data_IF_777125060605
#
_entry.id   IF_777125060605
#
_cell.length_a   1.000
_cell.length_b   1.000
_cell.length_c   1.000
_cell.angle_alpha   90.00
_cell.angle_beta   90.00
_cell.angle_gamma   90.00
#
_symmetry.space_group_name_H-M   'P 1'
#
loop_
_entity.id
_entity.type
_entity.pdbx_description
1 polymer ?
#
# COMPACT_ATOMS: atom_id res chain seq x y z
N UNK A 1 16.42 20.18 -7.36
CA UNK A 1 15.77 20.55 -6.04
C UNK A 1 14.49 20.31 -5.82
N UNK A 2 13.90 19.38 -5.18
CA UNK A 2 12.40 19.56 -4.54
C UNK A 2 12.04 20.71 -3.88
N UNK A 3 11.36 21.88 -4.35
CA UNK A 3 10.95 23.24 -2.69
C UNK A 3 10.31 22.41 -1.84
N UNK A 4 10.50 22.68 -0.60
CA UNK A 4 9.60 22.30 0.44
C UNK A 4 9.91 21.15 1.49
N UNK A 5 10.76 20.50 0.52
CA UNK A 5 11.50 19.20 0.96
C UNK A 5 11.79 19.35 2.42
N UNK A 6 11.77 18.51 3.07
CA UNK A 6 12.18 18.45 4.72
C UNK A 6 13.37 17.89 4.67
N UNK A 7 14.16 18.24 6.22
CA UNK A 7 15.85 17.53 5.72
C UNK A 7 15.48 15.93 6.25
N UNK A 8 14.20 15.41 7.13
CA UNK A 8 14.17 13.96 7.24
C UNK A 8 13.65 13.56 6.38
N UNK A 9 13.01 13.87 5.08
CA UNK A 9 13.03 13.65 3.81
C UNK A 9 14.63 13.85 3.03
N UNK A 10 14.91 14.53 3.05
CA UNK A 10 16.63 14.28 2.28
C UNK A 10 17.64 13.53 2.72
N UNK A 11 17.64 12.88 4.04
CA UNK A 11 17.77 12.20 4.93
C UNK A 11 17.44 10.84 4.07
N UNK A 12 15.99 10.49 3.86
CA UNK A 12 15.70 9.76 3.49
C UNK A 12 15.90 8.97 2.24
N UNK A 13 16.21 10.43 1.35
CA UNK A 13 16.48 10.09 -0.39
C UNK A 13 17.96 9.34 -0.11
N UNK A 14 19.12 10.00 0.87
CA UNK A 14 20.47 9.72 0.92
C UNK A 14 20.58 8.40 1.34
N UNK A 15 19.81 8.06 1.87
CA UNK A 15 19.76 6.76 2.58
C UNK A 15 19.71 5.68 1.30
N UNK A 16 18.26 5.77 1.08
CA UNK A 16 17.79 5.37 -0.27
C UNK A 16 18.68 4.86 -1.41
N UNK A 17 19.37 6.20 -1.67
CA UNK A 17 20.77 6.25 -3.00
C UNK A 17 21.99 5.24 -2.26
N UNK A 18 22.65 5.42 -0.66
CA UNK A 18 23.11 4.31 -0.63
C UNK A 18 23.06 2.71 -0.52
N UNK A 19 21.68 2.29 -0.01
CA UNK A 19 21.09 1.17 -0.05
C UNK A 19 20.84 0.60 -1.02
N UNK A 20 20.71 1.23 -1.98
CA UNK A 20 20.23 0.72 -3.37
C UNK A 20 21.31 0.95 -4.77
N UNK A 21 22.21 1.82 -4.38
CA UNK A 21 23.69 2.04 -5.05
C UNK A 21 23.11 2.55 -6.31
N UNK A 22 22.25 3.32 -6.32
CA UNK A 22 21.48 4.50 -7.13
C UNK A 22 20.65 5.57 -6.96
N UNK A 23 20.86 6.05 -7.55
CA UNK A 23 20.50 7.64 -7.47
C UNK A 23 19.39 8.28 -7.72
N UNK A 24 18.81 9.18 -7.70
CA UNK A 24 17.04 9.63 -7.42
C UNK A 24 17.11 10.87 -8.29
N UNK A 25 16.33 10.93 -9.42
CA UNK A 25 16.45 11.93 -10.48
C UNK A 25 14.80 12.49 -9.82
N UNK A 26 14.37 12.99 -9.13
CA UNK A 26 13.14 14.33 -9.32
C UNK A 26 12.97 14.65 -10.28
N UNK A 27 11.48 14.74 -10.95
CA UNK A 27 10.42 14.95 -12.29
C UNK A 27 9.45 15.74 -12.01
N UNK A 28 9.01 16.85 -11.66
CA UNK A 28 7.56 17.54 -12.00
C UNK A 28 7.09 17.16 -12.96
N UNK A 29 5.65 16.23 -12.37
CA UNK A 29 4.23 16.07 -13.21
C UNK A 29 3.11 17.14 -12.55
N UNK A 30 2.95 17.91 -12.83
CA UNK A 30 1.68 18.22 -11.90
C UNK A 30 0.32 18.06 -12.59
N UNK A 31 0.39 16.89 -13.39
CA UNK A 31 -0.95 16.08 -13.37
C UNK A 31 -0.54 14.68 -12.81
N UNK A 32 0.06 14.28 -11.99
CA UNK A 32 -0.13 13.43 -11.08
C UNK A 32 -1.18 13.21 -10.39
N UNK A 33 -1.94 11.85 -10.05
CA UNK A 33 -2.85 11.52 -9.00
C UNK A 33 -2.62 11.96 -7.68
N UNK A 34 -1.59 11.62 -7.33
CA UNK A 34 -0.74 11.34 -5.92
C UNK A 34 0.32 12.46 -5.86
N UNK A 35 0.24 13.07 -4.49
CA UNK A 35 1.31 14.02 -3.84
C UNK A 35 2.36 13.94 -4.75
N UNK A 36 3.19 12.47 -4.55
CA UNK A 36 4.37 11.76 -5.46
C UNK A 36 4.74 10.12 -5.51
N UNK A 37 4.79 9.87 -6.27
CA UNK A 37 5.25 8.67 -6.35
C UNK A 37 6.61 8.58 -7.16
N UNK A 38 7.46 7.24 -6.43
CA UNK A 38 8.58 6.62 -6.53
C UNK A 38 8.41 5.93 -7.58
N UNK A 39 9.13 5.61 -8.70
CA UNK A 39 9.60 4.49 -9.86
C UNK A 39 10.97 3.95 -9.40
N UNK A 40 11.42 2.83 -9.31
CA UNK A 40 12.35 1.58 -9.58
C UNK A 40 13.07 1.81 -10.15
N UNK A 41 14.41 2.03 -9.90
CA UNK A 41 15.37 1.59 -11.34
C UNK A 41 15.44 0.20 -11.67
N UNK A 42 15.45 -0.50 -12.79
CA UNK A 42 15.36 -1.15 -13.31
C UNK A 42 16.65 -1.39 -13.19
N UNK A 43 17.46 -3.16 -13.83
CA UNK A 43 18.57 -3.56 -13.62
C UNK A 43 19.77 -2.38 -14.36
N UNK A 44 19.30 -2.08 -15.32
CA UNK A 44 19.89 -1.09 -16.60
C UNK A 44 19.61 0.03 -16.43
N UNK A 45 19.37 1.19 -15.31
CA UNK A 45 19.17 2.00 -15.04
C UNK A 45 19.58 2.63 -14.02
N UNK A 46 20.33 4.16 -13.90
CA UNK A 46 21.41 4.39 -13.13
C UNK A 46 20.58 5.00 -11.83
N UNK A 47 19.30 5.84 -11.92
CA UNK A 47 18.40 6.34 -11.00
C UNK A 47 17.23 6.17 -10.90
N UNK A 48 16.60 5.85 -9.93
CA UNK A 48 15.06 5.93 -9.19
C UNK A 48 14.84 7.61 -10.22
N UNK A 49 13.34 7.25 -10.06
CA UNK A 49 12.58 8.77 -10.98
C UNK A 49 11.11 8.69 -9.60
N UNK A 50 11.86 9.63 -8.94
CA UNK A 50 10.90 10.37 -8.02
C UNK A 50 9.78 11.14 -9.02
N UNK A 51 8.56 11.40 -9.01
CA UNK A 51 7.63 12.17 -9.71
C UNK A 51 7.01 12.94 -8.53
N UNK A 52 6.79 14.12 -8.87
CA UNK A 52 6.39 14.64 -7.83
C UNK A 52 5.21 15.93 -8.68
N UNK A 53 3.95 16.25 -7.98
CA UNK A 53 3.10 17.60 -8.41
C UNK A 53 3.61 18.29 -8.26
N UNK A 54 3.78 19.25 -7.01
CA UNK A 54 4.23 20.44 -7.06
C UNK A 54 5.12 20.38 -5.02
N UNK A 55 5.62 21.63 -4.66
CA UNK A 55 6.38 21.54 -3.40
C UNK A 55 5.30 22.20 -2.45
N UNK A 56 3.95 22.69 -2.51
CA UNK A 56 3.26 23.43 -1.97
C UNK A 56 2.49 22.53 -0.82
N UNK A 57 2.29 21.54 -1.15
CA UNK A 57 1.23 20.48 -0.55
C UNK A 57 2.23 19.62 0.70
N UNK A 58 2.25 19.88 1.98
CA UNK A 58 3.10 19.45 2.80
C UNK A 58 3.09 17.64 2.73
N UNK A 59 2.41 17.21 2.82
CA UNK A 59 1.45 16.09 2.48
C UNK A 59 3.02 15.18 1.64
N UNK A 60 3.32 15.75 0.37
CA UNK A 60 4.51 14.96 -0.59
C UNK A 60 5.62 14.66 0.28
N UNK A 61 5.95 15.36 1.10
CA UNK A 61 7.30 14.75 2.46
C UNK A 61 6.62 13.78 2.98
N UNK A 62 5.43 13.18 3.75
CA UNK A 62 4.70 11.73 3.90
C UNK A 62 5.06 10.52 2.92
N UNK A 63 4.38 11.16 1.63
CA UNK A 63 4.56 10.49 0.64
C UNK A 63 6.15 9.84 0.18
N UNK A 64 6.41 11.22 0.14
CA UNK A 64 8.43 10.60 -0.07
C UNK A 64 9.03 9.84 0.88
N UNK A 65 8.62 10.48 2.08
CA UNK A 65 9.30 9.44 2.76
C UNK A 65 8.70 7.75 2.79
N UNK A 66 7.00 7.80 3.12
CA UNK A 66 6.78 6.32 2.70
C UNK A 66 7.49 5.49 1.54
N UNK A 67 7.79 5.94 0.50
CA UNK A 67 7.93 4.98 -0.51
C UNK A 67 9.36 5.12 -0.81
N UNK A 68 10.12 5.58 0.01
CA UNK A 68 11.78 5.67 0.64
C UNK A 68 11.86 4.40 1.51
N UNK A 69 10.70 4.39 2.50
CA UNK A 69 10.78 3.43 3.35
C UNK A 69 10.41 1.74 2.56
N UNK A 70 9.53 1.84 1.64
CA UNK A 70 9.91 0.64 1.15
C UNK A 70 10.44 -0.24 0.20
N UNK A 71 11.50 1.32 -0.24
CA UNK A 71 12.32 0.82 -1.01
C UNK A 71 13.88 0.65 0.20
N UNK A 72 13.83 1.63 0.68
CA UNK A 72 15.26 1.28 1.69
C UNK A 72 14.67 -0.15 2.17
N UNK A 73 13.78 -0.96 2.35
CA UNK A 73 13.47 -1.87 3.43
C UNK A 73 13.86 -3.19 2.19
N UNK A 74 13.62 -3.01 1.29
CA UNK A 74 14.20 -4.17 0.15
C UNK A 74 15.24 -3.91 -0.52
N UNK A 75 15.89 -2.89 -0.40
CA UNK A 75 16.93 -2.89 -0.92
C UNK A 75 18.25 -3.45 0.18
N UNK A 76 18.40 -2.86 1.75
CA UNK A 76 19.00 -3.56 2.83
C UNK A 76 18.60 -5.03 2.57
N UNK A 77 17.73 -5.94 2.05
CA UNK A 77 17.57 -7.17 2.06
C UNK A 77 18.50 -7.63 1.35
N UNK A 78 19.53 -8.69 1.73
CA UNK A 78 20.53 -9.46 0.34
C UNK A 78 19.67 -10.01 -0.71
N UNK A 79 20.65 -9.40 -2.17
CA UNK A 79 19.42 -9.71 -3.58
C UNK A 79 18.66 -11.07 -3.47
N UNK A 80 18.84 -12.48 -2.81
CA UNK A 80 18.15 -13.42 -2.98
C UNK A 80 17.12 -13.59 -1.88
N UNK A 81 17.05 -12.58 -1.07
CA UNK A 81 15.79 -12.06 -0.46
C UNK A 81 14.92 -11.24 -0.73
N UNK A 82 15.01 -10.86 -1.77
CA UNK A 82 14.31 -9.10 -2.50
C UNK A 82 13.50 -10.05 -3.24
N UNK A 83 12.14 -10.61 -2.10
CA UNK A 83 10.69 -10.83 -3.07
C UNK A 83 10.09 -10.12 -2.98
N UNK A 84 8.89 -9.84 -4.29
CA UNK A 84 7.84 -9.13 -4.46
C UNK A 84 6.70 -10.07 -4.56
N UNK A 85 5.81 -9.07 -4.33
CA UNK A 85 4.72 -9.58 -4.64
C UNK A 85 4.14 -9.10 -6.34
N UNK A 86 3.58 -10.23 -7.36
CA UNK A 86 3.19 -9.57 -8.75
C UNK A 86 1.84 -10.04 -8.76
N UNK A 87 1.19 -9.06 -9.45
CA UNK A 87 -0.46 -9.08 -10.12
C UNK A 87 0.14 -9.65 -11.75
N UNK A 88 -0.44 -10.86 -12.28
CA UNK A 88 -0.29 -11.37 -13.81
C UNK A 88 -1.51 -11.56 -14.19
N UNK A 89 -1.52 -12.59 -15.57
CA UNK A 89 -3.02 -12.82 -15.50
C UNK A 89 -3.25 -14.32 -15.40
N UNK A 90 -2.49 -14.95 -14.90
CA UNK A 90 -2.76 -15.93 -14.08
C UNK A 90 -3.57 -15.99 -12.67
N UNK A 91 -2.65 -14.64 -12.13
CA UNK A 91 -3.60 -14.31 -10.86
C UNK A 91 -5.12 -13.41 -10.76
N UNK A 92 -4.76 -12.76 -12.19
CA UNK A 92 -6.08 -11.94 -12.70
C UNK A 92 -7.11 -12.92 -12.41
N UNK A 93 -6.89 -14.26 -13.51
CA UNK A 93 -8.21 -15.55 -13.93
C UNK A 93 -8.45 -16.06 -12.89
N UNK A 94 -7.70 -16.37 -11.56
CA UNK A 94 -8.41 -16.86 -10.13
C UNK A 94 -9.02 -15.65 -9.40
N UNK A 95 -9.10 -14.46 -9.59
CA UNK A 95 -9.79 -13.61 -9.13
C UNK A 95 -10.93 -13.44 -10.10
N UNK A 96 -11.00 -13.23 -10.86
CA UNK A 96 -12.57 -13.34 -11.95
C UNK A 96 -13.36 -14.58 -11.97
N UNK A 97 -12.35 -16.00 -11.34
CA UNK A 97 -13.19 -17.34 -11.41
C UNK A 97 -13.67 -16.98 -9.90
N UNK A 98 -13.12 -16.86 -8.80
CA UNK A 98 -13.56 -16.47 -6.78
C UNK A 98 -14.71 -15.16 -7.07
N UNK A 99 -14.63 -14.40 -8.25
CA UNK A 99 -16.37 -13.45 -7.82
C UNK A 99 -17.18 -13.57 -9.21
N UNK A 100 -17.16 -14.95 -9.50
CA UNK A 100 -18.07 -15.00 -10.54
C UNK A 100 -19.37 -14.73 -10.42
N UNK A 101 -19.55 -15.23 -9.40
CA UNK A 101 -20.95 -15.18 -8.61
C UNK A 101 -21.41 -13.46 -8.81
N UNK A 102 -20.81 -12.65 -8.30
CA UNK A 102 -20.87 -11.29 -8.26
C UNK A 102 -20.71 -10.40 -9.95
N UNK A 103 -20.00 -11.23 -10.42
CA UNK A 103 -19.61 -10.79 -11.68
C UNK A 103 -21.28 -10.77 -12.23
N UNK A 104 -22.13 -11.66 -12.01
CA UNK A 104 -23.37 -11.88 -12.73
C UNK A 104 -24.47 -11.02 -12.18
N UNK A 105 -24.05 -10.81 -11.13
CA UNK A 105 -24.77 -9.95 -10.08
C UNK A 105 -24.66 -8.66 -10.25
N UNK A 106 -23.47 -7.81 -10.85
CA UNK A 106 -23.25 -6.82 -11.10
C UNK A 106 -23.81 -5.98 -12.25
N UNK A 107 -23.40 -7.02 -13.08
CA UNK A 107 -23.95 -7.31 -14.75
C UNK A 107 -24.86 -7.05 -14.58
N UNK A 108 -26.05 -7.41 -14.17
CA UNK A 108 -27.27 -7.12 -14.66
C UNK A 108 -27.18 -5.29 -13.50
N UNK A 109 -26.46 -4.94 -12.69
CA UNK A 109 -26.54 -3.50 -12.29
C UNK A 109 -25.96 -2.02 -13.15
N UNK A 110 -24.87 -2.71 -13.53
CA UNK A 110 -23.99 -1.70 -14.40
C UNK A 110 -23.99 -1.69 -15.68
N UNK A 111 -24.51 -3.08 -16.56
CA UNK A 111 -23.75 -3.54 -17.65
C UNK A 111 -23.03 -4.19 -17.49
N UNK A 112 -22.64 -4.97 -18.73
CA UNK A 112 -21.39 -5.32 -18.88
C UNK A 112 -20.07 -4.69 -19.45
N UNK A 113 -20.52 -3.82 -20.10
CA UNK A 113 -19.15 -2.86 -20.54
C UNK A 113 -18.62 -2.22 -19.16
N UNK A 114 -19.53 -1.42 -18.67
CA UNK A 114 -19.37 -0.10 -17.43
C UNK A 114 -18.49 -1.46 -16.52
N UNK A 115 -19.00 -2.80 -16.11
CA UNK A 115 -18.38 -3.86 -15.63
C UNK A 115 -17.09 -4.41 -15.72
N UNK A 116 -17.08 -4.39 -17.26
CA UNK A 116 -15.75 -4.72 -17.54
C UNK A 116 -14.50 -3.72 -17.36
N UNK A 117 -14.84 -2.65 -17.30
CA UNK A 117 -13.92 -1.33 -16.65
C UNK A 117 -13.51 -1.46 -15.04
N UNK A 118 -14.33 -1.88 -14.34
CA UNK A 118 -14.22 -1.71 -12.83
C UNK A 118 -13.73 -3.03 -12.15
N UNK A 119 -13.64 -3.98 -12.83
CA UNK A 119 -13.11 -5.17 -12.29
C UNK A 119 -11.64 -5.62 -12.34
N UNK A 120 -10.44 -4.88 -13.18
CA UNK A 120 -8.99 -4.71 -13.28
C UNK A 120 -9.06 -3.69 -12.03
N UNK A 121 -9.67 -2.92 -11.94
CA UNK A 121 -9.36 -1.60 -11.09
C UNK A 121 -9.50 -2.34 -9.82
N UNK A 122 -10.98 -3.19 -8.93
CA UNK A 122 -11.37 -3.52 -8.25
C UNK A 122 -10.28 -4.50 -7.45
N UNK A 123 -9.56 -5.10 -8.48
CA UNK A 123 -8.36 -6.13 -8.42
C UNK A 123 -6.95 -5.64 -7.75
N UNK A 124 -6.83 -4.58 -8.67
CA UNK A 124 -5.91 -3.86 -8.58
C UNK A 124 -5.38 -2.79 -7.41
N UNK A 125 -6.50 -2.38 -6.64
CA UNK A 125 -7.16 -1.79 -5.38
C UNK A 125 -6.59 -2.68 -4.43
N UNK A 126 -7.31 -3.99 -4.58
CA UNK A 126 -7.04 -4.89 -3.27
C UNK A 126 -5.61 -5.83 -3.22
N UNK A 127 -4.97 -6.12 -4.64
CA UNK A 127 -3.57 -5.73 -4.37
C UNK A 127 -2.96 -5.10 -4.10
N UNK A 128 -3.27 -3.93 -4.24
CA UNK A 128 -2.30 -2.93 -3.68
C UNK A 128 -2.57 -2.79 -2.32
N UNK A 129 -3.69 -2.95 -1.68
CA UNK A 129 -3.97 -2.76 0.26
C UNK A 129 -3.10 -3.78 0.32
N UNK A 130 -3.43 -5.39 -0.04
CA UNK A 130 -2.73 -6.21 0.90
C UNK A 130 -1.18 -6.09 0.41
N UNK A 131 -0.59 -5.52 -0.48
CA UNK A 131 1.41 -5.17 -0.54
C UNK A 131 1.27 -4.49 0.08
N UNK A 132 0.58 -3.60 0.24
CA UNK A 132 1.42 -1.87 1.05
C UNK A 132 0.83 -1.83 2.01
N UNK A 133 -0.12 -2.09 2.65
CA UNK A 133 -0.64 -1.68 4.04
C UNK A 133 0.06 -2.82 4.94
N UNK A 134 0.50 -3.39 4.85
CA UNK A 134 1.61 -4.45 5.89
C UNK A 134 2.68 -3.67 6.37
N UNK A 135 3.79 -3.55 4.73
CA UNK A 135 4.55 -3.22 5.14
C UNK A 135 4.69 -1.69 5.81
N UNK A 136 3.94 -1.02 5.22
CA UNK A 136 3.25 0.47 5.80
C UNK A 136 3.05 0.30 7.17
N UNK A 137 2.55 -0.13 7.85
CA UNK A 137 2.71 -0.54 9.51
C UNK A 137 4.02 -0.54 10.26
N UNK A 138 5.37 -0.87 9.52
CA UNK A 138 5.95 -1.43 9.89
C UNK A 138 6.97 0.24 9.73
N UNK A 139 6.69 0.81 8.49
CA UNK A 139 7.59 2.37 7.82
C UNK A 139 6.62 3.02 8.78
N UNK A 140 5.87 3.07 9.01
CA UNK A 140 5.16 4.42 9.81
C UNK A 140 5.26 3.95 11.27
N UNK A 141 5.79 2.84 11.83
CA UNK A 141 6.38 2.78 13.30
C UNK A 141 8.15 3.25 13.19
N UNK A 142 8.75 3.02 12.18
CA UNK A 142 10.36 3.35 11.86
C UNK A 142 10.15 5.20 11.59
N UNK A 143 9.14 5.76 10.41
CA UNK A 143 9.11 7.23 10.37
C UNK A 143 9.07 7.49 11.56
N UNK A 144 7.98 7.40 12.37
CA UNK A 144 7.53 8.00 13.61
C UNK A 144 8.84 7.88 14.87
N UNK A 145 9.44 7.23 15.00
CA UNK A 145 10.64 6.66 15.79
C UNK A 145 11.62 6.97 15.21
N UNK A 146 12.08 7.00 14.40
CA UNK A 146 13.34 7.89 13.68
C UNK A 146 13.18 9.18 13.33
N UNK A 147 12.42 9.73 12.81
CA UNK A 147 12.05 11.06 12.61
C UNK A 147 11.12 12.00 13.03
N UNK A 148 11.22 12.22 14.49
CA UNK A 148 10.17 13.08 15.13
C UNK A 148 10.02 14.21 14.06
N UNK A 149 10.22 14.82 13.41
CA UNK A 149 10.03 16.20 12.75
C UNK A 149 8.83 15.65 11.66
N UNK A 150 8.70 14.56 11.33
CA UNK A 150 7.73 14.11 10.30
C UNK A 150 6.32 13.77 10.97
N UNK A 151 6.36 13.51 12.27
CA UNK A 151 5.10 13.12 13.02
C UNK A 151 3.62 13.83 12.85
N UNK A 152 4.33 15.44 12.95
CA UNK A 152 2.64 16.06 12.57
C UNK A 152 2.50 15.71 10.96
N UNK A 153 3.23 15.44 9.94
CA UNK A 153 2.92 15.35 8.89
C UNK A 153 1.81 13.73 8.56
N UNK A 154 2.65 12.95 9.24
CA UNK A 154 2.66 11.60 8.92
C UNK A 154 1.25 11.57 9.84
N UNK A 155 0.86 12.11 11.32
CA UNK A 155 -1.25 11.90 11.55
C UNK A 155 -1.61 12.42 10.61
N UNK A 156 -1.43 13.50 9.98
CA UNK A 156 -2.20 13.89 8.99
C UNK A 156 -3.10 13.27 8.06
N UNK A 157 -1.22 12.73 7.26
CA UNK A 157 -1.58 11.81 6.30
C UNK A 157 -2.55 10.62 6.14
N UNK A 158 -1.96 10.11 7.76
CA UNK A 158 -3.13 9.07 7.88
C UNK A 158 -4.63 9.42 8.51
N UNK A 159 -4.93 10.62 8.96
CA UNK A 159 -6.28 10.93 9.10
C UNK A 159 -7.01 11.31 7.91
N UNK A 160 -5.90 11.63 6.87
CA UNK A 160 -7.12 11.74 5.18
C UNK A 160 -7.21 10.37 4.73
N UNK A 161 -6.20 9.29 5.00
CA UNK A 161 -6.48 8.21 4.52
C UNK A 161 -7.51 7.41 5.40
N UNK A 162 -7.52 7.81 6.38
CA UNK A 162 -8.87 7.24 7.55
C UNK A 162 -10.24 7.89 6.74
N UNK A 163 -10.36 9.16 6.27
CA UNK A 163 -11.09 9.76 6.18
C UNK A 163 -11.49 9.44 4.85
N UNK A 164 -10.60 9.41 3.87
CA UNK A 164 -10.92 8.44 2.33
C UNK A 164 -11.65 7.15 2.72
N UNK A 165 -10.91 6.39 3.81
CA UNK A 165 -11.70 4.87 4.02
C UNK A 165 -13.04 4.94 4.24
N UNK A 166 -13.44 5.81 5.08
CA UNK A 166 -14.80 5.92 6.02
C UNK A 166 -15.52 6.29 4.77
N UNK A 167 -15.41 6.88 3.78
CA UNK A 167 -16.27 7.32 2.48
C UNK A 167 -17.16 5.91 1.53
N UNK A 168 -15.98 4.81 2.02
CA UNK A 168 -16.03 3.51 1.33
C UNK A 168 -16.93 2.43 1.88
N UNK A 169 -17.12 3.00 3.24
CA UNK A 169 -17.89 1.67 4.58
C UNK A 169 -19.16 1.82 4.19
N UNK A 170 -19.72 2.55 3.37
CA UNK A 170 -21.31 2.49 3.25
C UNK A 170 -21.67 1.39 2.76
N UNK A 171 -23.04 1.22 3.06
CA UNK A 171 -23.76 0.14 2.35
C UNK A 171 -23.97 0.06 0.64
N UNK A 172 -24.34 1.57 0.74
CA UNK A 172 -24.18 2.00 -1.04
C UNK A 172 -23.26 1.06 -1.78
N UNK A 173 -21.73 1.42 -1.62
CA UNK A 173 -20.39 0.88 -1.92
C UNK A 173 -20.59 -0.15 -1.91
N UNK A 174 -20.91 -0.61 -0.31
CA UNK A 174 -21.04 -2.44 -0.66
C UNK A 174 -21.62 -3.16 -1.67
N UNK A 175 -22.97 -2.73 -1.97
CA UNK A 175 -23.84 -3.70 -2.47
C UNK A 175 -23.39 -3.25 -4.53
N UNK A 176 -22.41 -1.92 -4.57
CA UNK A 176 -22.15 -1.55 -6.11
C UNK A 176 -20.38 -2.61 -5.99
N UNK A 177 -19.95 -3.55 -5.11
CA UNK A 177 -18.67 -4.12 -5.56
C UNK A 177 -18.93 -5.89 -4.97
N UNK A 178 -17.83 -6.33 -5.77
CA UNK A 178 -18.09 -7.63 -5.52
C UNK A 178 -17.57 -8.08 -3.79
N UNK A 179 -18.65 -8.62 -3.52
CA UNK A 179 -18.57 -8.84 -1.77
C UNK A 179 -17.27 -9.48 -1.00
N UNK A 180 -16.30 -10.26 -1.48
CA UNK A 180 -14.71 -10.46 -1.37
C UNK A 180 -14.34 -9.30 -1.26
N UNK A 181 -14.24 -8.27 -2.10
CA UNK A 181 -12.96 -7.34 -2.52
C UNK A 181 -13.43 -6.24 -1.74
N UNK A 182 -15.02 -6.08 -2.12
CA UNK A 182 -15.08 -5.35 -0.69
C UNK A 182 -14.94 -5.64 1.00
N UNK A 183 -15.06 -6.72 1.42
CA UNK A 183 -15.12 -7.04 2.94
C UNK A 183 -13.68 -7.32 3.22
N UNK A 184 -12.57 -7.83 2.05
CA UNK A 184 -11.03 -7.95 2.56
C UNK A 184 -10.92 -6.70 3.10
N UNK A 185 -11.00 -5.43 1.72
CA UNK A 185 -10.20 -4.17 2.02
C UNK A 185 -11.24 -3.63 3.18
N UNK A 186 -12.25 -3.39 3.54
CA UNK A 186 -12.47 -3.10 4.77
C UNK A 186 -12.07 -3.74 6.00
N UNK A 187 -11.39 -5.02 5.99
CA UNK A 187 -10.68 -5.72 7.50
C UNK A 187 -9.33 -5.09 7.08
N UNK A 188 -8.67 -5.24 5.96
CA UNK A 188 -7.50 -4.31 6.11
C UNK A 188 -7.54 -3.27 6.47
N UNK A 189 -8.18 -2.52 6.01
CA UNK A 189 -7.98 -0.64 6.35
C UNK A 189 -8.47 -0.55 8.19
N UNK A 190 -9.90 -1.42 8.82
CA UNK A 190 -9.68 -1.34 10.55
C UNK A 190 -8.44 -1.51 10.53
N UNK A 191 -7.45 -2.90 10.17
CA UNK A 191 -6.25 -3.79 11.21
C UNK A 191 -5.13 -2.40 10.78
N UNK A 192 -4.90 -1.71 9.68
CA UNK A 192 -3.67 -0.66 9.52
C UNK A 192 -4.46 0.35 10.36
N UNK A 193 -5.82 0.92 10.40
CA UNK A 193 -6.09 2.00 11.21
C UNK A 193 -5.90 2.05 12.70
N UNK A 194 -6.10 0.35 12.98
CA UNK A 194 -6.04 0.00 14.67
C UNK A 194 -4.57 0.10 14.83
N UNK A 195 -3.86 -0.55 14.36
CA UNK A 195 -2.63 -0.09 14.57
C UNK A 195 -1.66 1.33 14.29
N UNK A 196 -2.38 2.35 13.50
CA UNK A 196 -2.09 3.54 13.75
C UNK A 196 -2.58 4.44 15.03
N UNK A 197 -3.34 3.81 15.54
CA UNK A 197 -4.20 5.38 16.36
C UNK A 197 -3.19 5.54 17.70
N UNK A 198 -2.17 4.41 18.07
CA UNK A 198 -0.95 5.03 19.18
C UNK A 198 0.02 6.25 18.31
N UNK A 199 -0.02 6.15 16.92
CA UNK A 199 1.17 7.03 16.50
C UNK A 199 0.60 8.11 16.44
N UNK A 200 -1.37 8.14 16.06
CA UNK A 200 -1.67 9.17 15.87
C UNK A 200 -2.57 9.88 16.96
N UNK A 201 -2.90 9.31 18.43
CA UNK A 201 -3.36 9.88 19.63
C UNK A 201 -4.49 9.68 19.10
N UNK A 202 -5.51 8.85 17.70
CA UNK A 202 -7.11 9.46 17.60
C UNK A 202 -7.58 8.01 17.78
N UNK A 203 -8.64 7.66 18.04
CA UNK A 203 -9.66 6.61 17.71
C UNK A 203 -9.91 6.35 15.78
N UNK A 204 -9.17 5.66 15.46
CA UNK A 204 -9.16 6.12 13.68
C UNK A 204 -10.56 4.53 13.81
N UNK A 205 -10.52 3.74 14.51
CA UNK A 205 -11.24 2.83 14.34
C UNK A 205 -12.44 3.45 14.66
N UNK A 206 -12.78 4.07 15.68
CA UNK A 206 -13.99 4.56 15.71
C UNK A 206 -15.22 4.23 14.81
N UNK A 207 -15.37 4.80 13.04
CA UNK A 207 -16.54 4.62 12.16
C UNK A 207 -16.54 2.89 12.13
N UNK A 208 -16.11 2.25 12.50
CA UNK A 208 -16.03 0.99 12.18
C UNK A 208 -16.81 -0.15 13.38
N UNK A 209 -17.12 0.71 14.29
CA UNK A 209 -17.67 -0.10 15.61
C UNK A 209 -18.43 -0.72 15.87
N UNK A 210 -19.31 -0.71 14.48
CA UNK A 210 -20.93 -1.88 14.17
C UNK A 210 -20.93 -2.43 13.15
N UNK A 211 -19.85 -2.18 12.07
CA UNK A 211 -19.43 -2.99 11.46
C UNK A 211 -18.85 -4.17 11.47
N UNK A 212 -19.28 -5.70 10.62
CA UNK A 212 -18.48 -6.71 10.67
C UNK A 212 -17.06 -7.24 10.37
N UNK A 213 -16.59 -5.99 10.17
CA UNK A 213 -14.95 -5.90 9.90
C UNK A 213 -14.37 -6.01 10.69
N UNK A 214 -14.99 -5.84 12.33
CA UNK A 214 -14.01 -5.02 13.30
C UNK A 214 -13.45 -6.68 13.82
N UNK A 215 -14.01 -7.77 13.43
CA UNK A 215 -13.35 -9.29 14.09
C UNK A 215 -12.28 -9.62 12.93
N UNK A 216 -12.22 -9.64 11.89
CA UNK A 216 -10.93 -9.99 11.01
C UNK A 216 -9.91 -8.78 11.16
N UNK A 217 -10.54 -7.35 11.04
CA UNK A 217 -9.68 -6.73 11.33
C UNK A 217 -8.92 -6.81 12.79
N UNK A 218 -9.21 -7.10 13.72
CA UNK A 218 -8.92 -7.16 14.96
C UNK A 218 -7.89 -8.42 14.78
N UNK A 219 -8.32 -9.36 14.23
CA UNK A 219 -7.27 -10.57 14.09
C UNK A 219 -6.07 -9.98 13.09
N UNK A 220 -6.35 -9.44 12.00
CA UNK A 220 -5.29 -8.92 11.28
C UNK A 220 -4.26 -8.37 12.48
N UNK A 221 -4.44 -7.55 13.23
CA UNK A 221 -3.87 -6.67 13.34
C UNK A 221 -3.22 -7.14 14.74
N UNK A 222 -3.94 -8.18 14.99
CA UNK A 222 -3.36 -8.83 16.51
C UNK A 222 -1.66 -9.67 15.46
N UNK A 223 -2.24 -10.15 14.50
CA UNK A 223 -0.99 -11.18 13.86
C UNK A 223 -0.18 -10.07 13.50
N UNK A 224 -0.42 -8.63 12.94
CA UNK A 224 0.65 -8.33 12.55
C UNK A 224 1.37 -7.69 13.95
N UNK A 225 1.14 -7.85 15.00
CA UNK A 225 1.85 -7.48 16.21
C UNK A 225 2.66 -8.16 16.65
N UNK A 226 2.23 -9.68 16.62
CA UNK A 226 2.94 -10.97 16.92
C UNK A 226 3.84 -11.30 16.30
N UNK A 227 4.23 -10.82 14.87
CA UNK A 227 4.68 -11.28 13.97
C UNK A 227 5.75 -10.28 13.55
N UNK A 228 5.66 -9.06 14.65
CA UNK A 228 6.54 -7.74 14.09
C UNK A 228 7.93 -8.71 13.98
N UNK A 229 8.49 -8.18 12.50
CA UNK A 229 9.95 -8.34 11.97
C UNK A 229 10.20 -7.14 11.07
N UNK A 230 11.26 -6.04 11.68
CA UNK A 230 11.12 -4.48 11.21
C UNK A 230 12.23 -4.85 9.65
N UNK A 231 12.07 -5.91 9.11
CA UNK A 231 12.93 -6.11 8.00
C UNK A 231 12.14 -6.60 6.91
N UNK A 232 12.56 -6.53 5.51
CA UNK A 232 11.82 -6.67 4.52
C UNK A 232 10.98 -8.03 4.28
N UNK A 233 11.68 -9.32 5.13
CA UNK A 233 11.43 -10.27 4.98
C UNK A 233 10.49 -10.60 5.65
N UNK A 234 10.19 -9.83 7.30
CA UNK A 234 9.10 -9.29 7.47
C UNK A 234 7.56 -9.10 6.99
N UNK A 235 8.13 -8.22 6.20
CA UNK A 235 7.09 -7.49 5.37
C UNK A 235 6.51 -8.40 4.21
N UNK A 236 7.38 -9.16 3.18
CA UNK A 236 6.85 -10.85 3.13
C UNK A 236 5.87 -11.66 3.85
N UNK A 237 6.45 -12.06 4.84
CA UNK A 237 6.11 -12.68 5.94
C UNK A 237 4.74 -12.15 6.37
N UNK A 238 4.60 -11.06 6.83
CA UNK A 238 2.93 -10.54 7.31
C UNK A 238 2.35 -9.89 6.20
N UNK A 239 2.45 -9.62 4.81
CA UNK A 239 1.84 -9.67 3.25
C UNK A 239 1.27 -11.44 3.59
N UNK A 240 2.03 -12.42 3.40
CA UNK A 240 1.46 -13.83 2.99
C UNK A 240 0.56 -14.00 3.82
N UNK A 241 0.68 -13.89 5.44
CA UNK A 241 0.08 -14.47 6.47
C UNK A 241 -1.59 -13.64 6.27
N UNK A 242 -1.28 -12.25 6.09
CA UNK A 242 -3.02 -11.32 5.81
C UNK A 242 -3.59 -12.04 4.38
N UNK A 243 -2.86 -12.23 3.33
CA UNK A 243 -3.31 -13.18 2.28
C UNK A 243 -4.12 -14.60 2.51
N UNK A 244 -3.35 -15.45 3.13
CA UNK A 244 -3.70 -16.67 3.91
C UNK A 244 -5.18 -16.68 4.33
N UNK A 245 -5.26 -15.50 5.35
CA UNK A 245 -6.16 -15.03 6.32
C UNK A 245 -7.08 -14.45 5.44
N UNK A 246 -7.17 -14.04 4.74
CA UNK A 246 -8.23 -13.07 3.86
C UNK A 246 -8.57 -14.10 2.85
N UNK A 247 -7.76 -15.52 2.40
CA UNK A 247 -8.03 -15.79 1.51
C UNK A 247 -7.71 -15.30 -0.06
N UNK A 248 -6.59 -14.55 -0.21
CA UNK A 248 -6.01 -13.75 -1.37
C UNK A 248 -4.47 -14.08 -1.48
N UNK A 249 -4.24 -15.54 -0.83
CA UNK A 249 -3.05 -15.89 -1.51
C UNK A 249 -2.82 -16.16 -3.17
N UNK A 250 -3.82 -16.69 -3.46
CA UNK A 250 -3.64 -17.05 -5.04
C UNK A 250 -4.08 -15.55 -6.04
N UNK A 251 -4.17 -14.65 -5.54
CA UNK A 251 -4.16 -13.10 -6.36
C UNK A 251 -3.14 -12.38 -6.65
N UNK A 252 -2.03 -13.25 -5.87
CA UNK A 252 -0.69 -12.74 -6.07
C UNK A 252 0.41 -13.89 -6.09
N UNK A 253 1.41 -13.21 -7.14
CA UNK A 253 2.80 -14.65 -6.87
C UNK A 253 4.23 -14.01 -6.19
N UNK A 254 4.79 -14.60 -5.75
CA UNK A 254 6.03 -13.92 -5.25
C UNK A 254 6.96 -14.35 -6.23
N UNK A 255 8.11 -13.12 -6.50
CA UNK A 255 9.10 -13.34 -7.49
C UNK A 255 10.51 -13.03 -6.79
N UNK A 256 11.57 -13.07 -7.31
CA UNK A 256 12.83 -12.60 -6.69
C UNK A 256 12.76 -11.40 -7.24
N UNK A 257 13.09 -10.08 -6.96
CA UNK A 257 13.03 -8.95 -8.02
C UNK A 257 14.05 -8.75 -9.35
N UNK A 258 15.13 -9.93 -9.04
CA UNK A 258 15.81 -10.17 -10.36
C UNK A 258 15.24 -10.60 -11.52
N UNK A 259 13.86 -10.90 -11.28
CA UNK A 259 12.73 -12.35 -12.33
C UNK A 259 12.04 -11.02 -12.70
N UNK A 260 11.82 -9.93 -12.09
CA UNK A 260 10.95 -8.71 -12.46
C UNK A 260 11.42 -7.75 -13.76
N UNK A 261 10.59 -7.79 -14.65
CA UNK A 261 10.76 -6.36 -15.76
C UNK A 261 10.81 -5.06 -14.71
N UNK A 262 11.50 -4.19 -15.79
CA UNK A 262 11.28 -2.94 -14.97
C UNK A 262 9.91 -2.38 -15.27
N UNK A 263 9.09 -2.05 -14.61
CA UNK A 263 7.40 -1.08 -14.22
C UNK A 263 6.59 -2.16 -14.19
N UNK A 264 6.86 -3.36 -13.79
CA UNK A 264 5.56 -3.89 -13.03
C UNK A 264 5.82 -4.32 -11.68
N UNK A 265 6.19 -3.50 -11.26
CA UNK A 265 6.14 -3.36 -9.82
C UNK A 265 4.99 -1.85 -9.54
N UNK A 266 4.20 -2.18 -8.80
CA UNK A 266 3.39 -0.54 -8.67
C UNK A 266 3.63 0.20 -7.66
#
# INVERSE_FOLDING_TARGET
MIPGLLDPVRDLLDTLCSVSGKGVEAVRRPDLKSPARMRMAGAGSPSHVLLYRGGDDPLVNHVIANECGHLIRLFAAPPGKRKVAVANERTRAVYREEIREDIQRLSLIHGLDTLGEFLPLWYESVVFQLTRMPPDIMIERWLHREYPGLRAIQRNAILEQQAKAVTVLSGGIRRMTPHKVYDVSQAMNYAFFKLMEPLTGVGLTSPYGRSLYVLQGEELAGRADRNARDDHEGDVELIRLWAEFLGLSRWIEWRGLGEVEAGTLH
#
